data_IF_452631902452
#
_entry.id   IF_452631902452
#
_cell.length_a   1.000
_cell.length_b   1.000
_cell.length_c   1.000
_cell.angle_alpha   90.00
_cell.angle_beta   90.00
_cell.angle_gamma   90.00
#
_symmetry.space_group_name_H-M   'P 1'
#
loop_
_entity.id
_entity.type
_entity.pdbx_description
1 polymer ?
#
# COMPACT_ATOMS: atom_id res chain seq x y z
N UNK A 1 -16.71 8.87 -14.84
CA UNK A 1 -17.62 7.83 -13.73
C UNK A 1 -17.10 8.42 -12.36
N UNK A 2 -17.69 8.59 -11.75
CA UNK A 2 -17.75 8.55 -9.76
C UNK A 2 -17.16 6.65 -10.14
N UNK A 3 -16.08 6.64 -9.09
CA UNK A 3 -15.16 5.08 -8.51
C UNK A 3 -16.20 4.69 -7.93
N UNK A 4 -16.35 3.18 -7.91
CA UNK A 4 -17.18 2.27 -7.26
C UNK A 4 -16.58 2.31 -5.43
N UNK A 5 -16.97 2.84 -5.10
CA UNK A 5 -17.17 2.35 -3.31
C UNK A 5 -16.43 0.99 -3.27
N UNK A 6 -14.68 1.10 -2.56
CA UNK A 6 -14.19 0.03 -2.22
C UNK A 6 -15.31 -1.27 -1.45
N UNK A 7 -15.07 -2.37 -1.78
CA UNK A 7 -15.49 -3.79 -1.18
C UNK A 7 -14.52 -3.95 0.45
N UNK A 8 -15.15 -5.12 1.16
CA UNK A 8 -14.45 -5.62 2.09
C UNK A 8 -13.50 -6.65 1.30
N UNK A 9 -13.52 -7.09 -0.09
CA UNK A 9 -12.60 -8.41 -0.34
C UNK A 9 -11.59 -7.36 -0.92
N UNK A 10 -11.60 -5.89 -1.72
CA UNK A 10 -10.99 -5.25 -2.66
C UNK A 10 -9.79 -4.83 -1.14
N UNK A 11 -10.06 -4.55 0.40
CA UNK A 11 -9.16 -3.77 1.02
C UNK A 11 -8.45 -5.06 2.03
N UNK A 12 -9.41 -6.32 2.05
CA UNK A 12 -8.39 -7.50 2.64
C UNK A 12 -7.51 -8.14 1.30
N UNK A 13 -7.85 -8.12 -0.24
CA UNK A 13 -6.23 -8.34 -0.82
C UNK A 13 -5.35 -7.44 -0.66
N UNK A 14 -5.69 -6.26 -0.73
CA UNK A 14 -4.64 -5.05 -0.83
C UNK A 14 -3.85 -5.34 0.42
N UNK A 15 -4.73 -5.45 1.90
CA UNK A 15 -3.91 -6.03 2.76
C UNK A 15 -2.95 -7.33 2.73
N UNK A 16 -3.66 -8.17 2.53
CA UNK A 16 -2.72 -9.58 2.05
C UNK A 16 -1.64 -9.13 1.31
N UNK A 17 -1.85 -8.41 0.25
CA UNK A 17 -0.54 -8.30 -1.11
C UNK A 17 0.25 -7.15 -0.08
N UNK A 18 0.07 -6.60 0.91
CA UNK A 18 0.71 -5.60 1.24
C UNK A 18 1.99 -6.04 2.33
N UNK A 19 1.15 -7.44 3.29
CA UNK A 19 2.40 -7.82 4.64
C UNK A 19 3.29 -8.60 3.31
N UNK A 20 2.83 -9.36 2.11
CA UNK A 20 3.62 -10.20 1.74
C UNK A 20 4.57 -9.21 1.09
N UNK A 21 4.80 -7.96 0.58
CA UNK A 21 5.50 -7.31 0.06
C UNK A 21 6.38 -6.69 1.19
N UNK A 22 5.82 -6.78 2.86
CA UNK A 22 7.32 -6.30 3.70
C UNK A 22 7.33 -7.35 4.10
N UNK A 23 7.20 -8.76 4.12
CA UNK A 23 7.91 -10.17 4.63
C UNK A 23 9.04 -10.16 3.26
N UNK A 24 9.14 -9.81 2.40
CA UNK A 24 9.99 -9.67 0.78
C UNK A 24 11.05 -8.46 0.95
N UNK A 25 10.45 -7.60 1.73
CA UNK A 25 11.34 -6.34 2.54
C UNK A 25 11.78 -6.59 3.27
N UNK A 26 11.74 -7.28 4.11
CA UNK A 26 12.33 -7.49 5.20
C UNK A 26 13.76 -8.52 4.70
N UNK A 27 13.17 -9.52 3.71
CA UNK A 27 14.16 -10.78 3.22
C UNK A 27 15.02 -10.00 1.89
N UNK A 28 15.08 -8.96 2.18
CA UNK A 28 15.95 -7.82 1.11
C UNK A 28 16.12 -8.74 -0.03
N UNK A 29 14.74 -8.56 -0.68
CA UNK A 29 13.44 -8.95 -1.84
C UNK A 29 13.68 -7.84 -2.34
N UNK A 30 13.83 -6.75 -2.41
CA UNK A 30 13.66 -5.69 -3.16
C UNK A 30 12.58 -5.46 -4.22
N UNK A 31 13.22 -6.40 -5.24
CA UNK A 31 12.49 -5.78 -6.56
C UNK A 31 11.50 -6.59 -6.15
N UNK A 32 11.14 -8.32 -5.62
CA UNK A 32 9.78 -8.89 -5.15
C UNK A 32 9.16 -7.71 -4.61
N UNK A 33 9.40 -7.26 -3.38
CA UNK A 33 8.63 -6.13 -2.48
C UNK A 33 8.18 -5.17 -3.40
N UNK A 34 8.94 -4.18 -4.30
CA UNK A 34 8.73 -3.64 -5.00
C UNK A 34 7.32 -3.67 -6.08
N UNK A 35 7.66 -5.00 -6.96
CA UNK A 35 6.21 -5.23 -7.66
C UNK A 35 5.13 -5.52 -6.69
N UNK A 36 5.05 -6.39 -5.79
CA UNK A 36 4.15 -6.48 -4.60
C UNK A 36 3.62 -5.19 -4.21
N UNK A 37 4.16 -4.39 -3.55
CA UNK A 37 4.04 -3.03 -3.50
C UNK A 37 2.76 -2.28 -4.42
N UNK A 38 3.34 -1.93 -5.88
CA UNK A 38 2.65 -1.99 -6.70
C UNK A 38 1.29 -2.70 -6.90
N UNK A 39 1.11 -3.66 -6.91
CA UNK A 39 0.33 -4.73 -6.74
C UNK A 39 -0.94 -4.02 -5.67
N UNK A 40 -0.12 -4.35 -4.40
CA UNK A 40 -1.63 -3.42 -3.36
C UNK A 40 -2.15 -2.47 -3.82
N UNK A 41 -1.52 -1.52 -4.29
CA UNK A 41 -1.82 0.23 -4.70
C UNK A 41 -2.89 -0.27 -6.01
N UNK A 42 -2.49 -1.31 -6.70
CA UNK A 42 -3.71 -1.22 -7.89
C UNK A 42 -4.89 -2.02 -7.69
N UNK A 43 -4.99 -2.91 -6.81
CA UNK A 43 -6.43 -3.29 -6.26
C UNK A 43 -7.45 -2.73 -5.91
N UNK A 44 -7.70 -1.27 -5.57
CA UNK A 44 -8.49 -0.48 -6.18
C UNK A 44 -8.12 1.02 -6.33
N UNK A 45 -7.34 1.45 -6.78
CA UNK A 45 -6.67 2.19 -7.30
C UNK A 45 -7.42 3.67 -7.46
N UNK A 46 -7.31 4.74 -6.51
CA UNK A 46 -8.09 6.22 -6.73
C UNK A 46 -7.58 6.91 -7.69
N UNK A 47 -6.32 6.54 -8.55
CA UNK A 47 -6.15 7.03 -9.76
C UNK A 47 -4.68 6.36 -10.45
N UNK A 48 -5.62 6.24 -11.72
CA UNK A 48 -4.60 4.94 -12.29
C UNK A 48 -3.28 5.50 -12.76
N UNK A 49 -3.26 6.71 -13.29
CA UNK A 49 -1.79 7.18 -13.52
C UNK A 49 -0.78 7.68 -12.43
N UNK A 50 -1.08 7.81 -11.05
CA UNK A 50 -0.92 7.73 -9.76
C UNK A 50 0.77 7.08 -9.89
N UNK A 51 0.32 5.91 -10.00
CA UNK A 51 1.96 4.84 -10.19
C UNK A 51 3.01 5.53 -10.68
N UNK A 52 2.35 5.79 -12.30
CA UNK A 52 3.40 5.83 -13.39
C UNK A 52 4.41 7.02 -12.37
N UNK A 53 3.29 8.39 -12.43
CA UNK A 53 3.85 9.37 -11.85
C UNK A 53 5.07 9.41 -10.91
N UNK A 54 4.26 8.70 -9.79
CA UNK A 54 5.25 8.03 -8.39
C UNK A 54 6.83 7.46 -9.23
N UNK A 55 6.53 6.71 -9.76
CA UNK A 55 7.76 5.87 -10.13
C UNK A 55 8.27 6.87 -11.09
N UNK A 56 7.95 7.56 -12.19
CA UNK A 56 8.91 8.85 -12.93
C UNK A 56 10.00 9.61 -11.91
N UNK A 57 9.12 9.92 -10.40
CA UNK A 57 9.81 10.77 -9.59
C UNK A 57 10.90 10.14 -9.24
N UNK A 58 10.82 8.82 -8.63
CA UNK A 58 11.86 8.26 -7.85
C UNK A 58 12.73 7.85 -9.27
N UNK A 59 12.49 8.04 -10.42
CA UNK A 59 13.45 7.66 -11.57
C UNK A 59 14.43 8.75 -11.36
N UNK A 60 13.63 9.91 -11.28
CA UNK A 60 14.36 10.63 -11.30
C UNK A 60 15.74 11.20 -10.11
N UNK A 61 15.01 10.70 -9.03
CA UNK A 61 15.89 11.47 -7.88
C UNK A 61 17.26 10.34 -7.20
N UNK A 62 17.44 9.09 -8.21
CA UNK A 62 18.37 8.41 -8.60
C UNK A 62 18.92 7.75 -6.86
N UNK A 63 17.47 7.21 -6.60
CA UNK A 63 17.62 6.02 -5.28
C UNK A 63 18.18 5.26 -5.61
N UNK A 64 18.56 4.31 -4.50
CA UNK A 64 19.05 3.02 -4.24
C UNK A 64 18.20 2.31 -4.23
N UNK A 65 17.88 0.66 -4.56
CA UNK A 65 16.98 0.23 -4.54
C UNK A 65 15.47 -0.30 -3.76
N UNK A 66 16.73 -0.29 -2.39
CA UNK A 66 16.05 -0.49 -0.80
C UNK A 66 15.75 0.83 -0.26
N UNK A 67 15.65 2.15 -1.13
CA UNK A 67 14.96 3.39 -0.82
C UNK A 67 13.71 3.56 -1.72
N UNK A 68 13.50 2.99 -3.01
CA UNK A 68 12.95 2.88 -3.76
C UNK A 68 11.40 1.95 -2.92
N UNK A 69 12.40 0.71 -2.51
CA UNK A 69 11.22 -0.19 -2.43
C UNK A 69 10.33 0.50 -0.40
N UNK A 70 11.43 1.37 0.33
CA UNK A 70 10.71 1.83 0.94
C UNK A 70 9.62 3.24 0.85
N UNK A 71 10.19 3.84 0.00
CA UNK A 71 8.91 4.87 -0.85
C UNK A 71 7.92 4.15 -1.84
N UNK A 72 7.73 2.93 -2.30
CA UNK A 72 6.69 2.37 -3.19
C UNK A 72 6.27 1.55 -1.74
N UNK A 73 6.83 1.04 -0.25
CA UNK A 73 5.91 0.99 1.06
C UNK A 73 4.99 1.66 1.59
N UNK A 74 5.76 3.26 1.26
CA UNK A 74 4.99 4.21 2.25
C UNK A 74 3.49 4.72 0.91
N UNK A 75 4.20 4.29 -0.19
CA UNK A 75 2.78 4.28 -0.83
C UNK A 75 1.89 3.48 -0.46
N UNK A 76 1.59 2.18 -0.59
CA UNK A 76 0.91 1.49 -0.49
C UNK A 76 0.29 1.29 0.72
N UNK A 77 0.56 1.76 1.78
CA UNK A 77 0.19 1.86 3.28
C UNK A 77 -0.85 3.36 3.03
N UNK A 78 -0.37 4.39 2.28
CA UNK A 78 -1.37 5.66 2.25
C UNK A 78 -2.41 4.92 1.58
N UNK A 79 -2.14 4.24 0.47
CA UNK A 79 -3.13 3.77 0.01
C UNK A 79 -4.15 3.10 0.73
N UNK A 80 -3.89 1.53 1.56
CA UNK A 80 -4.29 1.15 2.34
C UNK A 80 -4.85 1.81 3.37
N UNK A 81 -4.52 2.60 4.09
CA UNK A 81 -5.34 3.58 5.33
C UNK A 81 -6.14 4.74 4.16
N UNK A 82 -6.44 5.09 2.93
CA UNK A 82 -7.58 5.36 2.19
C UNK A 82 -8.69 4.39 1.75
N UNK A 83 -8.04 3.85 1.32
CA UNK A 83 -9.24 2.25 1.21
C UNK A 83 -10.13 1.77 2.66
N UNK A 84 -9.32 2.29 3.81
CA UNK A 84 -10.00 1.99 5.33
C UNK A 84 -10.85 2.85 5.44
N UNK A 85 -11.10 4.16 5.16
CA UNK A 85 -11.80 5.14 5.26
C UNK A 85 -12.87 5.38 4.44
N UNK A 86 -12.75 4.61 3.60
CA UNK A 86 -13.39 4.30 2.28
C UNK A 86 -14.82 2.69 3.20
N UNK A 87 -14.73 2.09 3.58
CA UNK A 87 -15.56 1.06 4.36
C UNK A 87 -16.11 1.83 5.02
N UNK A 88 -17.31 1.96 6.29
CA UNK A 88 -18.66 1.86 6.89
C UNK A 88 -17.49 1.12 8.06
N UNK A 89 -18.12 1.82 9.31
CA UNK A 89 -18.16 1.13 10.05
C UNK A 89 -17.99 -0.46 10.72
N UNK A 90 -19.56 -0.92 10.24
CA UNK A 90 -19.77 -2.19 9.99
C UNK A 90 -18.93 -3.30 9.16
N UNK A 91 -18.42 -2.51 7.99
CA UNK A 91 -17.18 -3.01 7.43
C UNK A 91 -16.00 -3.14 8.01
N UNK A 92 -15.90 -2.26 8.47
CA UNK A 92 -14.17 -2.58 9.69
C UNK A 92 -14.25 -3.44 10.84
N UNK A 93 -15.35 -3.63 11.49
CA UNK A 93 -15.51 -4.92 12.26
C UNK A 93 -15.90 -6.18 11.67
N UNK A 94 -16.02 -6.27 10.54
CA UNK A 94 -15.53 -7.49 9.61
C UNK A 94 -14.08 -8.01 8.78
N UNK A 95 -13.43 -6.67 8.76
CA UNK A 95 -11.99 -6.69 8.90
C UNK A 95 -11.25 -6.58 10.09
N UNK A 96 -10.58 -8.02 9.92
CA UNK A 96 -9.14 -7.91 10.82
C UNK A 96 -7.97 -7.30 10.80
N UNK A 97 -8.40 -5.65 10.55
CA UNK A 97 -7.47 -5.09 10.23
C UNK A 97 -6.05 -5.24 11.19
N UNK A 98 -4.74 -5.90 10.43
CA UNK A 98 -3.75 -6.34 11.26
C UNK A 98 -3.21 -5.03 12.10
N UNK A 99 -2.87 -5.19 13.33
CA UNK A 99 -2.71 -3.80 14.44
C UNK A 99 -1.48 -3.86 14.38
N UNK A 100 -0.15 -4.89 13.73
CA UNK A 100 1.05 -4.22 13.46
C UNK A 100 1.11 -3.72 12.30
N UNK A 101 0.53 -3.50 11.25
CA UNK A 101 0.37 -2.69 9.81
C UNK A 101 -0.24 -1.31 10.54
N UNK A 102 -1.27 -1.02 11.13
CA UNK A 102 -2.07 -0.04 11.97
C UNK A 102 -0.58 0.79 12.73
N UNK A 103 -0.11 -0.23 13.53
CA UNK A 103 1.22 0.58 14.18
C UNK A 103 2.25 0.75 13.21
N UNK A 104 2.32 0.35 12.35
CA UNK A 104 3.67 0.81 11.16
C UNK A 104 3.25 1.86 10.78
N UNK A 105 2.07 2.19 10.34
CA UNK A 105 1.34 3.33 9.60
C UNK A 105 1.43 4.65 11.36
N UNK A 106 1.12 4.21 11.95
CA UNK A 106 1.11 5.03 12.91
C UNK A 106 2.40 5.94 13.72
N UNK A 107 3.45 4.97 13.50
CA UNK A 107 4.97 5.38 13.51
C UNK A 107 5.59 5.94 12.56
N UNK A 108 4.88 5.59 11.29
CA UNK A 108 5.13 6.67 10.14
C UNK A 108 4.58 8.03 10.14
N UNK A 109 3.55 7.94 10.23
CA UNK A 109 2.58 9.44 11.23
C UNK A 109 3.24 10.89 11.49
N UNK A 110 3.60 9.77 12.47
CA UNK A 110 4.57 10.82 13.85
C UNK A 110 6.05 10.66 13.25
N UNK A 111 6.77 10.47 12.52
CA UNK A 111 7.79 10.89 11.98
C UNK A 111 8.35 11.85 11.16
#
# INVERSE_FOLDING_TARGET
MAKEPVTVEEFREAQEVLKDAIDLHEKKDFYGAIESFKKAVMVSPYDEDHLNKFEKKLKEGNYKLQQESIAYMGCAAVHLSQLLKELSDEQKEDVPVDENLVKIFSDWDKS
#
